data_IF_702655331810
#
_entry.id   IF_702655331810
#
_cell.length_a   1.000
_cell.length_b   1.000
_cell.length_c   1.000
_cell.angle_alpha   90.00
_cell.angle_beta   90.00
_cell.angle_gamma   90.00
#
_symmetry.space_group_name_H-M   'P 1'
#
loop_
_entity.id
_entity.type
_entity.pdbx_description
1 polymer ?
#
# COMPACT_ATOMS: atom_id res chain seq x y z
N UNK A 1 -4.78 -3.66 23.66
CA UNK A 1 -5.59 -4.26 24.28
C UNK A 1 -6.42 -5.21 23.23
N UNK A 2 -7.53 -4.29 22.90
CA UNK A 2 -9.50 -4.28 22.20
C UNK A 2 -8.54 -5.06 20.93
N UNK A 3 -7.88 -4.35 19.83
CA UNK A 3 -7.44 -4.82 18.33
C UNK A 3 -6.67 -6.74 18.42
N UNK A 4 -5.91 -6.91 19.74
CA UNK A 4 -5.52 -8.19 19.97
C UNK A 4 -6.53 -9.18 19.95
N UNK A 5 -7.46 -8.61 20.58
CA UNK A 5 -8.87 -9.50 20.75
C UNK A 5 -9.74 -9.54 19.76
N UNK A 6 -9.42 -8.87 18.79
CA UNK A 6 -10.07 -8.96 17.50
C UNK A 6 -9.56 -9.92 16.26
N UNK A 7 -8.73 -10.04 16.66
CA UNK A 7 -7.91 -10.84 15.88
C UNK A 7 -7.82 -12.71 16.35
N UNK A 8 -7.89 -12.63 17.88
CA UNK A 8 -8.32 -13.93 18.59
C UNK A 8 -9.85 -14.35 17.59
N UNK A 9 -10.90 -13.67 17.87
CA UNK A 9 -11.92 -14.04 17.37
C UNK A 9 -11.95 -14.11 15.83
N UNK A 10 -10.98 -13.73 14.84
CA UNK A 10 -10.81 -13.74 14.01
C UNK A 10 -10.10 -14.76 13.22
N UNK A 11 -9.25 -15.23 14.29
CA UNK A 11 -9.18 -16.93 14.06
C UNK A 11 -9.70 -18.17 14.67
N UNK A 12 -10.67 -17.36 16.02
CA UNK A 12 -12.18 -18.50 16.09
C UNK A 12 -13.01 -18.76 15.01
N UNK A 13 -13.24 -17.77 14.06
CA UNK A 13 -14.42 -17.87 13.28
C UNK A 13 -14.12 -18.09 12.17
N UNK A 14 -12.50 -18.24 11.89
CA UNK A 14 -12.17 -18.81 10.59
C UNK A 14 -12.46 -20.00 9.65
N UNK A 15 -13.22 -20.10 8.78
CA UNK A 15 -13.62 -21.15 8.10
C UNK A 15 -12.41 -22.01 7.90
N UNK A 16 -12.06 -23.13 8.06
CA UNK A 16 -11.39 -24.34 7.72
C UNK A 16 -11.06 -24.63 6.26
N UNK A 17 -10.25 -24.18 5.63
CA UNK A 17 -9.83 -24.76 4.19
C UNK A 17 -9.69 -23.82 2.92
N UNK A 18 -9.57 -22.37 4.25
CA UNK A 18 -10.17 -21.47 3.14
C UNK A 18 -8.70 -20.24 3.56
N UNK A 19 -7.83 -19.63 2.99
CA UNK A 19 -6.58 -19.50 2.69
C UNK A 19 -6.74 -17.67 2.67
N UNK A 20 -8.00 -16.92 2.63
CA UNK A 20 -7.95 -15.54 2.57
C UNK A 20 -9.42 -15.37 2.04
N UNK A 21 -8.76 -13.94 2.04
CA UNK A 21 -10.39 -13.15 2.51
C UNK A 21 -11.66 -13.36 0.94
N UNK A 22 -11.09 -13.60 -0.01
CA UNK A 22 -12.36 -14.00 -0.82
C UNK A 22 -13.00 -15.21 -0.90
N UNK A 23 -12.09 -16.41 -0.37
CA UNK A 23 -12.78 -17.46 -0.23
C UNK A 23 -13.59 -17.56 0.91
N UNK A 24 -13.14 -17.27 2.17
CA UNK A 24 -13.63 -16.66 3.50
C UNK A 24 -15.10 -16.19 3.29
N UNK A 25 -15.08 -15.31 2.15
CA UNK A 25 -16.41 -14.60 2.04
C UNK A 25 -17.26 -15.37 1.18
N UNK A 26 -16.74 -16.46 0.40
CA UNK A 26 -17.85 -17.85 -0.62
C UNK A 26 -18.59 -18.40 0.20
N UNK A 27 -17.34 -18.93 1.06
CA UNK A 27 -17.70 -20.11 2.17
C UNK A 27 -18.79 -19.69 3.38
N UNK A 28 -18.47 -18.60 3.75
CA UNK A 28 -18.82 -17.87 4.83
C UNK A 28 -19.40 -16.27 4.78
N UNK A 29 -20.47 -15.52 3.97
CA UNK A 29 -20.33 -14.57 3.72
C UNK A 29 -20.71 -13.24 4.91
N UNK A 30 -21.11 -14.36 6.13
CA UNK A 30 -21.28 -13.67 7.06
C UNK A 30 -20.30 -13.66 8.43
N UNK A 31 -18.47 -14.17 7.85
CA UNK A 31 -17.63 -14.18 8.51
C UNK A 31 -17.49 -12.82 9.48
N UNK A 32 -17.26 -11.83 8.47
CA UNK A 32 -17.00 -10.48 9.09
C UNK A 32 -18.14 -10.06 10.62
N UNK A 33 -18.89 -9.98 9.46
CA UNK A 33 -19.88 -9.42 10.65
C UNK A 33 -19.94 -10.16 12.14
N UNK A 34 -19.92 -11.72 11.84
CA UNK A 34 -19.51 -12.10 13.04
C UNK A 34 -18.50 -11.78 14.42
N UNK A 35 -17.65 -11.94 13.37
CA UNK A 35 -16.48 -11.19 14.08
C UNK A 35 -16.85 -9.90 14.75
N UNK A 36 -17.31 -9.29 14.07
CA UNK A 36 -17.51 -7.53 14.63
C UNK A 36 -18.23 -7.86 15.56
N UNK A 37 -19.52 -8.68 15.48
CA UNK A 37 -20.75 -8.69 16.60
C UNK A 37 -20.18 -9.50 17.84
N UNK A 38 -19.38 -10.30 17.65
CA UNK A 38 -18.52 -10.90 18.74
C UNK A 38 -17.45 -10.07 19.30
N UNK A 39 -17.02 -9.33 18.71
CA UNK A 39 -16.01 -8.13 19.22
C UNK A 39 -16.95 -7.08 20.23
N UNK A 40 -18.16 -6.53 19.75
CA UNK A 40 -18.71 -5.58 20.20
C UNK A 40 -19.36 -6.34 21.50
N UNK A 41 -19.81 -7.48 21.65
CA UNK A 41 -20.19 -7.98 23.04
C UNK A 41 -19.33 -7.36 24.24
N UNK A 42 -18.22 -7.21 24.04
CA UNK A 42 -16.63 -6.88 24.65
C UNK A 42 -16.16 -5.17 24.84
N UNK A 43 -16.31 -4.92 23.52
CA UNK A 43 -16.05 -3.38 23.73
C UNK A 43 -17.02 -2.68 22.87
N UNK A 44 -16.91 -1.01 23.20
CA UNK A 44 -18.04 -0.43 22.99
C UNK A 44 -17.48 0.47 21.74
N UNK A 45 -18.11 1.18 20.80
CA UNK A 45 -17.14 1.99 20.06
C UNK A 45 -16.58 3.24 20.70
N UNK A 46 -15.38 4.19 19.87
CA UNK A 46 -14.94 4.99 20.56
C UNK A 46 -15.47 6.12 19.70
N UNK A 47 -16.13 7.02 20.97
CA UNK A 47 -16.57 8.48 20.85
C UNK A 47 -16.24 9.55 19.05
N UNK A 48 -15.45 9.14 19.25
CA UNK A 48 -14.56 9.49 17.85
C UNK A 48 -15.26 9.42 16.30
N UNK A 49 -15.75 8.45 16.19
CA UNK A 49 -16.82 7.84 15.30
C UNK A 49 -18.15 8.39 15.31
N UNK A 50 -18.56 9.09 14.41
CA UNK A 50 -20.04 10.26 14.71
C UNK A 50 -21.15 8.99 14.26
N UNK A 51 -20.92 8.09 13.55
CA UNK A 51 -21.71 6.97 13.38
C UNK A 51 -21.17 5.19 14.15
N UNK A 52 -21.89 4.34 14.40
CA UNK A 52 -21.82 3.17 14.79
C UNK A 52 -21.44 2.60 13.11
N UNK A 53 -22.20 2.86 11.76
CA UNK A 53 -21.81 2.73 10.63
C UNK A 53 -19.80 2.62 10.22
N UNK A 54 -19.82 3.67 10.76
CA UNK A 54 -18.52 4.02 10.32
C UNK A 54 -17.35 3.19 11.55
N UNK A 55 -17.78 3.21 12.39
CA UNK A 55 -16.77 2.40 13.58
C UNK A 55 -16.93 0.67 13.42
N UNK A 56 -17.93 0.75 12.24
CA UNK A 56 -18.19 -0.98 11.84
C UNK A 56 -17.40 -0.83 10.41
N UNK A 57 -17.16 -0.07 9.64
CA UNK A 57 -16.09 0.03 8.23
C UNK A 57 -14.60 -0.25 9.12
N UNK A 58 -14.27 1.05 9.76
CA UNK A 58 -13.06 1.02 10.51
C UNK A 58 -12.89 -0.32 11.18
N UNK A 59 -13.60 -0.82 11.82
CA UNK A 59 -12.81 -2.34 12.60
C UNK A 59 -12.93 -3.17 11.32
N UNK A 60 -13.81 -3.68 9.94
CA UNK A 60 -13.68 -4.23 8.73
C UNK A 60 -12.63 -3.35 8.09
N UNK A 61 -12.10 -2.71 7.66
CA UNK A 61 -10.76 -2.33 7.16
C UNK A 61 -9.19 -2.76 7.83
N UNK A 62 -9.66 -2.57 9.46
CA UNK A 62 -8.29 -3.30 10.26
C UNK A 62 -8.36 -4.94 10.29
N UNK A 63 -9.19 -5.63 10.17
CA UNK A 63 -9.69 -7.10 10.03
C UNK A 63 -9.03 -7.75 8.60
N UNK A 64 -9.55 -6.59 7.59
CA UNK A 64 -8.61 -7.16 6.39
C UNK A 64 -7.63 -7.20 6.13
N UNK A 65 -7.11 -6.10 6.66
CA UNK A 65 -5.39 -5.70 6.26
C UNK A 65 -4.66 -6.45 7.67
N UNK A 66 -5.25 -7.19 8.07
CA UNK A 66 -4.32 -7.76 9.74
C UNK A 66 -4.70 -9.21 9.19
N UNK A 67 -5.56 -9.67 8.17
CA UNK A 67 -5.38 -10.55 8.12
C UNK A 67 -4.70 -11.71 6.85
N UNK A 68 -3.90 -10.25 6.13
CA UNK A 68 -3.20 -10.60 5.50
C UNK A 68 -1.84 -10.48 5.89
N UNK A 69 -1.46 -9.79 6.69
CA UNK A 69 0.15 -9.11 7.29
C UNK A 69 0.08 -10.38 8.38
N UNK A 70 -1.00 -11.13 9.26
CA UNK A 70 -0.81 -12.38 9.87
C UNK A 70 -0.53 -13.64 8.94
N UNK A 71 -1.19 -13.41 8.21
CA UNK A 71 -0.61 -14.98 7.21
C UNK A 71 0.87 -15.03 6.86
N UNK A 72 1.37 -13.65 7.02
CA UNK A 72 2.71 -13.38 5.62
C UNK A 72 3.49 -13.58 7.03
N UNK A 73 3.65 -13.10 8.26
CA UNK A 73 4.21 -13.26 9.24
C UNK A 73 4.25 -14.89 9.45
N UNK A 74 3.59 -15.35 9.82
CA UNK A 74 3.06 -16.62 9.54
C UNK A 74 3.90 -17.59 8.91
N UNK A 75 3.49 -17.20 8.14
CA UNK A 75 4.95 -18.15 6.46
C UNK A 75 6.39 -17.31 6.85
N UNK A 76 6.59 -16.47 6.88
CA UNK A 76 8.11 -15.66 7.24
C UNK A 76 8.57 -16.60 8.23
N UNK A 77 7.72 -16.45 9.50
CA UNK A 77 8.05 -17.47 10.88
C UNK A 77 8.24 -18.95 10.56
N UNK A 78 7.44 -19.74 9.65
CA UNK A 78 7.57 -21.29 9.24
C UNK A 78 8.76 -20.88 8.36
N UNK A 79 9.30 -20.48 7.37
CA UNK A 79 10.11 -20.10 6.37
C UNK A 79 11.90 -20.40 6.99
N UNK A 80 11.51 -19.31 8.00
CA UNK A 80 12.89 -19.58 8.83
C UNK A 80 13.26 -20.43 9.18
N UNK A 81 12.51 -21.31 9.66
CA UNK A 81 12.39 -22.83 10.66
C UNK A 81 12.58 -23.60 9.61
N UNK A 82 12.29 -23.52 8.51
CA UNK A 82 12.11 -24.37 7.43
C UNK A 82 13.91 -24.60 6.91
N UNK A 83 14.43 -23.38 6.87
CA UNK A 83 15.86 -22.96 6.62
C UNK A 83 16.87 -23.34 7.49
N UNK A 84 16.40 -23.70 8.47
CA UNK A 84 17.23 -23.79 9.59
C UNK A 84 17.34 -25.10 10.09
N UNK A 85 16.29 -25.99 9.51
CA UNK A 85 16.23 -27.62 9.60
C UNK A 85 15.93 -28.45 8.63
N UNK A 86 16.84 -29.06 8.04
CA UNK A 86 16.50 -29.90 7.41
C UNK A 86 15.45 -31.31 6.97
N UNK A 87 14.31 -31.02 6.21
CA UNK A 87 13.28 -32.02 6.40
C UNK A 87 12.26 -31.64 6.76
N UNK A 88 12.16 -30.25 7.56
CA UNK A 88 10.65 -30.12 7.58
C UNK A 88 9.93 -29.00 6.69
N UNK A 89 8.65 -29.21 7.13
CA UNK A 89 7.65 -28.68 6.06
C UNK A 89 6.80 -27.80 6.63
N UNK A 90 5.97 -26.92 6.20
CA UNK A 90 4.83 -25.70 6.69
C UNK A 90 4.32 -26.93 7.36
N UNK A 91 3.98 -28.02 7.32
CA UNK A 91 2.88 -28.56 8.41
C UNK A 91 3.54 -28.96 9.68
N UNK A 92 4.52 -28.92 10.22
CA UNK A 92 5.55 -28.88 11.32
C UNK A 92 5.60 -27.81 12.12
N UNK A 93 5.02 -26.62 11.74
CA UNK A 93 5.31 -25.21 12.32
C UNK A 93 4.04 -24.36 12.23
N UNK A 94 2.98 -25.18 12.39
CA UNK A 94 1.76 -24.77 12.78
C UNK A 94 2.03 -24.02 14.34
N UNK A 95 1.39 -22.48 14.22
CA UNK A 95 1.19 -21.99 15.17
C UNK A 95 0.06 -22.23 16.13
N UNK A 96 0.38 -22.65 17.70
CA UNK A 96 -0.85 -22.99 18.28
C UNK A 96 -2.38 -22.34 18.49
N UNK A 97 -2.55 -21.40 17.85
CA UNK A 97 -3.66 -20.48 17.98
C UNK A 97 -4.36 -20.90 16.91
N UNK A 98 -3.59 -21.68 15.72
CA UNK A 98 -4.11 -21.59 14.50
C UNK A 98 -5.02 -23.27 14.19
N UNK A 99 -6.02 -23.00 13.49
CA UNK A 99 -6.83 -24.17 13.44
C UNK A 99 -5.80 -25.16 12.61
N UNK A 100 -5.97 -26.50 12.84
CA UNK A 100 -5.26 -27.32 11.43
C UNK A 100 -5.75 -27.16 10.73
N UNK A 101 -6.88 -27.00 10.04
CA UNK A 101 -7.82 -26.74 8.99
C UNK A 101 -7.42 -25.85 8.11
N UNK A 102 -7.45 -25.03 8.82
CA UNK A 102 -7.01 -23.45 7.83
C UNK A 102 -5.78 -23.35 7.44
N UNK A 103 -4.60 -24.18 8.78
CA UNK A 103 -3.38 -24.05 8.35
C UNK A 103 -2.55 -25.43 7.09
N UNK A 104 -3.56 -26.39 7.16
CA UNK A 104 -2.76 -27.41 6.45
C UNK A 104 -3.40 -26.97 5.02
N UNK A 105 -4.42 -26.05 4.89
CA UNK A 105 -5.09 -25.41 3.18
C UNK A 105 -3.69 -24.30 2.97
N UNK A 106 -3.06 -23.28 4.31
CA UNK A 106 -2.28 -22.35 4.13
C UNK A 106 -0.81 -22.90 3.58
N UNK A 107 -0.42 -24.28 4.16
CA UNK A 107 0.82 -24.99 3.92
C UNK A 107 0.89 -25.38 2.52
N UNK A 108 -0.48 -26.16 1.94
CA UNK A 108 -0.77 -26.72 0.79
C UNK A 108 -0.51 -24.96 -0.55
N UNK A 109 -1.28 -24.23 -0.17
CA UNK A 109 -1.13 -22.97 -1.12
C UNK A 109 0.24 -22.36 -0.85
N UNK A 110 1.03 -22.25 -0.25
CA UNK A 110 2.22 -21.55 -0.16
C UNK A 110 3.27 -22.57 -1.30
N UNK A 111 3.20 -23.92 -1.17
CA UNK A 111 3.86 -24.32 -1.93
C UNK A 111 3.43 -24.98 -3.40
N UNK A 112 1.82 -24.30 -3.43
CA UNK A 112 1.47 -24.95 -5.02
C UNK A 112 2.11 -24.07 -5.97
N UNK A 113 2.09 -24.55 -7.11
CA UNK A 113 2.73 -23.89 -8.07
C UNK A 113 2.42 -22.38 -8.98
N UNK A 114 0.91 -22.14 -8.72
CA UNK A 114 0.12 -20.82 -8.62
C UNK A 114 0.36 -19.68 -7.66
N UNK A 115 0.93 -20.23 -6.30
CA UNK A 115 1.05 -19.13 -5.78
C UNK A 115 2.95 -18.93 -6.02
N UNK A 116 3.62 -19.67 -6.54
CA UNK A 116 4.87 -19.26 -6.75
C UNK A 116 5.01 -18.66 -7.64
N UNK A 117 4.42 -19.10 -8.78
CA UNK A 117 4.10 -17.93 -10.05
C UNK A 117 3.60 -16.95 -9.69
N UNK A 118 2.78 -16.61 -9.02
CA UNK A 118 2.41 -15.78 -8.25
C UNK A 118 3.60 -14.56 -7.26
N UNK A 119 3.71 -15.55 -6.75
CA UNK A 119 5.27 -14.59 -6.00
C UNK A 119 6.35 -14.01 -6.57
N UNK A 120 6.92 -15.33 -7.63
CA UNK A 120 7.88 -14.69 -8.49
C UNK A 120 7.80 -13.70 -9.56
N UNK A 121 6.67 -13.51 -10.14
CA UNK A 121 5.83 -12.34 -11.28
C UNK A 121 5.75 -11.44 -10.10
N UNK A 122 5.35 -11.24 -8.86
CA UNK A 122 5.79 -9.98 -8.12
C UNK A 122 6.66 -9.47 -8.07
N UNK A 123 7.58 -10.58 -7.56
CA UNK A 123 9.59 -10.24 -7.30
C UNK A 123 10.10 -9.49 -8.66
N UNK A 124 9.61 -10.14 -9.57
CA UNK A 124 10.06 -9.56 -11.20
C UNK A 124 9.47 -8.37 -11.11
N UNK A 125 8.04 -7.81 -10.99
CA UNK A 125 7.68 -6.87 -11.21
C UNK A 125 8.13 -6.06 -10.24
N UNK A 126 8.54 -5.91 -9.23
CA UNK A 126 9.00 -4.52 -8.03
C UNK A 126 10.72 -4.44 -8.19
N UNK A 127 11.59 -5.60 -9.18
CA UNK A 127 12.59 -5.69 -9.25
C UNK A 127 12.69 -4.41 -10.57
N UNK A 128 11.72 -4.58 -11.80
CA UNK A 128 11.55 -3.77 -13.03
C UNK A 128 10.91 -2.02 -12.67
N UNK A 129 10.28 -2.17 -11.16
CA UNK A 129 10.57 -0.30 -11.28
C UNK A 129 11.56 0.01 -10.94
N UNK A 130 11.54 1.25 -12.07
CA UNK A 130 12.57 1.89 -12.76
C UNK A 130 12.91 3.24 -11.68
N UNK A 131 11.30 3.96 -10.69
CA UNK A 131 11.12 4.71 -9.96
C UNK A 131 10.57 4.58 -8.78
N UNK A 132 10.99 3.91 -7.83
CA UNK A 132 10.28 3.32 -6.84
C UNK A 132 9.88 4.36 -6.23
N UNK A 133 8.57 4.35 -5.55
CA UNK A 133 7.51 5.00 -4.60
C UNK A 133 7.08 4.50 -3.49
N UNK A 134 6.59 5.32 -2.06
CA UNK A 134 6.25 5.32 -0.95
C UNK A 134 4.75 4.89 -0.95
N UNK A 135 4.23 4.77 -1.73
CA UNK A 135 2.71 4.52 -2.48
C UNK A 135 2.31 3.53 -1.78
N UNK A 136 3.34 2.44 -1.97
CA UNK A 136 2.65 0.88 -1.39
C UNK A 136 1.39 0.42 -2.82
N UNK A 137 0.68 -0.10 -2.12
CA UNK A 137 -0.15 -0.41 -2.87
C UNK A 137 -1.54 0.59 -3.33
N UNK A 138 -0.72 1.81 -2.94
CA UNK A 138 -2.07 2.83 -3.11
C UNK A 138 -1.65 2.90 -4.42
N UNK A 139 -2.64 3.04 -5.60
CA UNK A 139 -2.35 3.74 -7.56
C UNK A 139 -1.79 5.02 -6.83
N UNK A 140 -1.47 5.34 -7.98
CA UNK A 140 -1.04 7.30 -8.08
C UNK A 140 -2.36 7.78 -8.23
N UNK A 141 -3.47 7.40 -9.22
CA UNK A 141 -5.04 7.99 -9.19
C UNK A 141 -5.61 7.88 -7.43
N UNK A 142 -5.39 6.99 -6.97
CA UNK A 142 -6.04 6.86 -5.99
C UNK A 142 -5.34 8.02 -5.00
N UNK A 143 -3.83 8.48 -4.65
CA UNK A 143 -3.23 9.24 -4.32
C UNK A 143 -3.31 10.78 -4.50
N UNK A 144 -3.61 11.25 -5.99
CA UNK A 144 -4.05 12.12 -6.52
C UNK A 144 -5.88 13.19 -6.02
N UNK A 145 -6.79 11.57 -5.65
CA UNK A 145 -7.59 11.75 -5.09
C UNK A 145 -7.62 12.01 -3.58
N UNK A 146 -6.82 11.02 -2.98
CA UNK A 146 -6.71 11.17 -1.54
C UNK A 146 -6.72 12.52 -1.50
N UNK A 147 -5.22 13.18 -2.23
CA UNK A 147 -5.00 14.78 -1.87
C UNK A 147 -6.17 15.72 -2.33
N UNK A 148 -6.65 15.74 -3.22
CA UNK A 148 -8.39 16.17 -3.50
C UNK A 148 -8.79 16.68 -2.77
N UNK A 149 -9.17 15.42 -2.13
CA UNK A 149 -10.34 15.35 -1.24
C UNK A 149 -9.58 16.18 0.03
N UNK A 150 -8.18 16.00 0.41
CA UNK A 150 -7.80 16.27 1.70
C UNK A 150 -7.52 18.24 1.11
N UNK A 151 -7.24 19.05 0.17
CA UNK A 151 -7.02 20.07 -0.63
C UNK A 151 -8.21 20.77 -1.26
N UNK A 152 -9.29 20.36 -1.02
CA UNK A 152 -10.69 21.16 -1.29
C UNK A 152 -10.91 21.15 -2.90
N UNK A 153 -10.31 19.87 -3.82
CA UNK A 153 -10.25 19.42 -5.01
C UNK A 153 -9.38 19.72 -5.74
N UNK A 154 -8.44 21.03 -4.81
CA UNK A 154 -7.05 21.38 -5.65
C UNK A 154 -6.07 19.96 -6.10
N UNK A 155 -5.18 19.88 -6.97
CA UNK A 155 -4.48 19.32 -7.18
C UNK A 155 -2.98 19.61 -6.97
N UNK A 156 -2.27 19.78 -6.51
CA UNK A 156 -0.88 20.04 -6.89
C UNK A 156 -0.17 18.73 -7.34
N UNK A 157 0.16 18.49 -8.40
CA UNK A 157 0.99 17.70 -8.97
C UNK A 157 2.26 17.07 -8.40
N UNK A 158 3.13 18.48 -8.65
CA UNK A 158 4.66 18.32 -7.47
C UNK A 158 4.41 17.64 -6.30
N UNK A 159 3.50 18.25 -5.14
CA UNK A 159 3.48 17.92 -4.32
C UNK A 159 2.37 16.69 -3.54
N UNK A 160 1.76 15.75 -4.67
CA UNK A 160 1.85 14.16 -4.77
C UNK A 160 3.01 13.80 -5.41
N UNK A 161 3.77 14.11 -6.57
CA UNK A 161 4.78 13.26 -6.33
C UNK A 161 6.35 13.36 -5.34
N UNK A 162 6.11 14.31 -5.10
CA UNK A 162 7.11 14.58 -3.55
C UNK A 162 6.86 13.56 -2.69
N UNK A 163 5.51 13.40 -2.27
CA UNK A 163 5.16 12.58 -1.26
C UNK A 163 4.74 11.18 -1.63
N UNK A 164 4.59 11.19 -3.04
CA UNK A 164 5.03 9.41 -3.00
C UNK A 164 6.30 9.09 -3.44
N UNK A 165 7.52 10.05 -3.83
CA UNK A 165 8.83 9.35 -3.97
C UNK A 165 9.94 10.28 -3.17
N UNK A 166 9.43 10.65 -1.46
CA UNK A 166 10.06 10.60 -0.60
C UNK A 166 9.63 9.73 0.77
N UNK A 167 10.80 9.48 1.36
CA UNK A 167 10.57 8.13 2.40
C UNK A 167 10.21 9.24 3.23
N UNK A 168 9.28 7.77 4.41
CA UNK A 168 8.12 8.26 5.10
C UNK A 168 8.52 8.02 6.62
N UNK A 169 9.61 7.08 6.77
CA UNK A 169 10.20 7.04 7.91
C UNK A 169 10.32 8.56 9.38
N UNK A 170 10.29 8.49 10.11
CA UNK A 170 10.02 9.74 11.35
C UNK A 170 11.69 10.06 11.48
N UNK A 171 12.77 9.33 10.58
CA UNK A 171 13.95 9.85 11.23
C UNK A 171 14.74 10.36 9.71
N UNK A 172 14.19 9.56 8.64
CA UNK A 172 14.36 10.34 7.12
C UNK A 172 13.22 10.85 6.42
N UNK A 173 12.23 11.27 7.23
CA UNK A 173 10.93 12.16 6.62
C UNK A 173 11.40 12.71 5.29
N UNK A 174 10.80 12.92 4.11
CA UNK A 174 11.27 14.01 3.27
C UNK A 174 12.56 13.59 2.24
N UNK A 175 13.32 12.70 2.82
CA UNK A 175 14.92 12.19 1.76
C UNK A 175 13.57 11.70 0.56
N UNK A 176 14.74 11.80 0.01
CA UNK A 176 14.41 11.18 -1.92
C UNK A 176 14.43 10.04 -1.54
N UNK A 177 13.83 8.95 -2.03
CA UNK A 177 14.04 7.59 -2.30
C UNK A 177 15.03 6.90 -3.56
N UNK A 178 15.06 7.62 -4.41
CA UNK A 178 16.31 8.14 -5.19
C UNK A 178 16.62 9.30 -5.82
N UNK A 179 18.01 9.19 -6.53
CA UNK A 179 18.10 10.40 -6.61
C UNK A 179 17.60 10.71 -8.37
N UNK A 180 17.45 9.60 -8.82
CA UNK A 180 16.70 9.77 -10.23
C UNK A 180 14.90 10.86 -10.39
N UNK A 181 14.63 9.88 -9.16
CA UNK A 181 13.44 10.63 -8.82
C UNK A 181 12.96 12.16 -8.56
N UNK A 182 14.51 12.64 -7.82
CA UNK A 182 14.72 13.79 -7.65
C UNK A 182 15.14 14.62 -8.57
N UNK A 183 15.74 14.55 -9.73
CA UNK A 183 16.02 14.64 -11.22
C UNK A 183 15.29 15.16 -12.16
N UNK A 184 13.84 14.29 -11.90
CA UNK A 184 12.73 14.35 -12.88
C UNK A 184 11.64 15.82 -11.82
N UNK A 185 12.34 15.73 -11.22
CA UNK A 185 11.67 17.15 -10.32
C UNK A 185 12.22 18.61 -10.77
N UNK A 186 13.51 18.42 -11.43
CA UNK A 186 14.61 19.32 -10.75
C UNK A 186 14.39 19.89 -12.60
N UNK A 187 14.48 18.48 -13.43
CA UNK A 187 14.01 18.94 -15.14
C UNK A 187 12.57 19.08 -15.36
N UNK A 188 11.48 18.82 -14.18
CA UNK A 188 9.83 19.29 -14.79
C UNK A 188 10.22 20.94 -13.95
N UNK A 189 11.03 21.35 -13.26
CA UNK A 189 11.27 22.86 -12.61
C UNK A 189 12.06 23.81 -13.91
N UNK A 190 12.65 22.83 -13.96
CA UNK A 190 13.88 23.57 -15.15
C UNK A 190 13.66 24.05 -16.17
N UNK A 191 12.80 23.12 -16.81
CA UNK A 191 12.49 23.21 -18.45
C UNK A 191 11.35 24.72 -18.89
N UNK A 192 10.79 25.15 -17.54
CA UNK A 192 9.60 26.38 -17.85
C UNK A 192 10.84 27.47 -17.34
N UNK A 193 11.89 27.40 -16.64
CA UNK A 193 13.16 28.57 -16.39
C UNK A 193 13.77 28.81 -17.23
N UNK A 194 14.28 27.49 -17.88
CA UNK A 194 14.63 27.61 -19.17
C UNK A 194 14.27 28.14 -20.47
N UNK A 195 12.67 27.86 -20.79
CA UNK A 195 11.94 28.45 -21.72
C UNK A 195 11.95 29.94 -21.35
N UNK A 196 11.81 30.56 -20.10
CA UNK A 196 11.37 31.86 -19.60
C UNK A 196 12.58 32.78 -20.04
N UNK A 197 13.81 32.01 -19.78
CA UNK A 197 14.89 32.76 -20.46
C UNK A 197 15.84 33.07 -21.43
N UNK A 198 15.17 32.16 -22.29
CA UNK A 198 15.47 32.00 -23.33
C UNK A 198 14.34 32.88 -24.44
N UNK A 199 13.61 32.91 -23.72
CA UNK A 199 12.01 34.01 -24.28
C UNK A 199 12.95 35.49 -24.12
N UNK A 200 13.33 35.64 -22.82
CA UNK A 200 14.30 36.85 -22.78
C UNK A 200 15.55 37.42 -23.54
N UNK A 201 15.90 36.21 -24.02
CA UNK A 201 17.27 36.46 -24.75
C UNK A 201 17.09 36.39 -26.13
N UNK A 202 15.89 35.73 -26.68
CA UNK A 202 15.32 35.62 -28.57
C UNK A 202 14.85 37.34 -28.10
N UNK A 203 14.31 38.28 -26.81
CA UNK A 203 13.74 39.20 -27.19
C UNK A 203 14.70 39.93 -27.13
N UNK A 204 15.93 40.02 -26.70
CA UNK A 204 17.11 40.82 -26.97
C UNK A 204 17.62 41.02 -28.15
N UNK A 205 17.46 39.84 -29.05
CA UNK A 205 18.18 40.07 -30.22
C UNK A 205 17.48 39.93 -31.63
N UNK A 206 15.93 39.80 -31.47
CA UNK A 206 15.35 39.85 -32.28
C UNK A 206 14.63 41.71 -32.48
N UNK A 207 14.99 42.39 -31.24
CA UNK A 207 14.54 43.81 -31.21
C UNK A 207 15.49 45.05 -31.73
N UNK A 208 16.70 44.48 -32.12
CA UNK A 208 17.88 45.15 -32.34
C UNK A 208 18.16 45.19 -34.27
N UNK A 209 17.24 44.51 -34.74
CA UNK A 209 17.47 44.77 -36.32
C UNK A 209 15.99 44.55 -37.19
N UNK A 210 14.73 44.88 -37.01
CA UNK A 210 13.55 45.11 -37.25
C UNK A 210 13.03 47.00 -36.78
N UNK A 211 13.32 47.34 -38.33
CA UNK A 211 12.48 48.84 -37.63
C UNK A 211 13.03 49.95 -38.18
N UNK A 212 13.83 50.55 -38.77
CA UNK A 212 13.72 51.81 -39.10
C UNK A 212 12.69 52.56 -39.56
N UNK A 213 12.18 53.67 -39.28
CA UNK A 213 10.95 54.40 -39.06
C UNK A 213 11.40 55.10 -40.50
N UNK A 214 10.95 55.24 -41.81
CA UNK A 214 11.20 56.01 -42.72
C UNK A 214 9.82 57.54 -42.41
N UNK A 215 10.10 58.35 -42.74
CA UNK A 215 9.05 59.29 -42.54
C UNK A 215 9.72 60.80 -43.66
N UNK A 216 9.01 61.42 -44.57
CA UNK A 216 9.08 61.99 -45.55
C UNK A 216 10.37 63.05 -46.25
#
# INVERSE_FOLDING_TARGET
MALRTLLVIMRMFWPDGCVGALEIGRKSPRFWNKCINEFLRYYTFDQRFSTEAEARASILAHMRDNLHRTLADDRERADMKIAGASGNTYADHRPLYMKPGVWSKLAQYWVSEEFKKKSAAGKKARQAVKLPHTSGARSFDRRRRDYMEAHYGKLDELAVYKECHTLKDEERKGEWITEDAQKIIVSVQIIPILYSRLAEVISWSVLRHAYFKKEL
#
